data_IF_825502756940
#
_entry.id   IF_825502756940
#
_cell.length_a   1.000
_cell.length_b   1.000
_cell.length_c   1.000
_cell.angle_alpha   90.00
_cell.angle_beta   90.00
_cell.angle_gamma   90.00
#
_symmetry.space_group_name_H-M   'P 1'
#
loop_
_entity.id
_entity.type
_entity.pdbx_description
1 polymer ?
#
# COMPACT_ATOMS: atom_id res chain seq x y z
N UNK A 1 2.58 -2.89 4.36
CA UNK A 1 0.64 -3.01 5.33
C UNK A 1 -0.22 -2.91 4.96
N UNK A 2 -0.37 -3.19 3.60
CA UNK A 2 -1.20 -1.99 2.21
C UNK A 2 -2.50 -2.97 2.69
N UNK A 3 -2.56 -4.21 2.44
CA UNK A 3 -4.29 -4.55 2.61
C UNK A 3 -3.97 -4.19 3.95
N UNK A 4 -3.82 -3.97 4.96
CA UNK A 4 -4.39 -3.37 6.46
C UNK A 4 -5.28 -1.89 6.60
N UNK A 5 -4.06 -1.16 5.82
CA UNK A 5 -4.42 -0.02 5.51
C UNK A 5 -5.72 0.12 4.36
N UNK A 6 -5.34 -0.43 3.32
CA UNK A 6 -6.93 -0.74 2.64
C UNK A 6 -7.94 -0.98 3.25
N UNK A 7 -8.25 -2.54 4.13
CA UNK A 7 -9.39 -2.73 4.70
C UNK A 7 -9.95 -2.05 5.73
N UNK A 8 -8.52 -1.38 6.43
CA UNK A 8 -9.67 -0.66 7.23
C UNK A 8 -10.26 0.76 6.64
N UNK A 9 -9.49 1.47 5.76
CA UNK A 9 -10.29 2.21 4.86
C UNK A 9 -11.72 1.93 4.10
N UNK A 10 -11.59 0.80 3.47
CA UNK A 10 -12.77 -0.09 3.42
C UNK A 10 -14.09 -0.11 4.16
N UNK A 11 -13.60 -0.42 5.42
CA UNK A 11 -14.95 -0.91 6.51
C UNK A 11 -14.99 0.34 7.74
N UNK A 12 -14.24 1.64 7.60
CA UNK A 12 -13.92 2.44 8.26
C UNK A 12 -14.05 3.80 7.84
N UNK A 13 -13.75 3.79 6.31
CA UNK A 13 -13.56 5.44 5.79
C UNK A 13 -12.01 5.25 5.41
N UNK A 14 -11.97 6.38 4.74
CA UNK A 14 -10.20 7.12 4.45
C UNK A 14 -9.94 7.45 5.73
N UNK A 15 -10.13 8.03 6.43
CA UNK A 15 -9.33 8.41 7.51
C UNK A 15 -9.02 7.79 8.62
N UNK A 16 -9.57 6.42 8.57
CA UNK A 16 -9.13 5.39 9.97
C UNK A 16 -8.03 4.84 9.03
N UNK A 17 -7.80 4.44 7.65
CA UNK A 17 -7.22 4.03 6.40
C UNK A 17 -5.49 4.67 6.68
N UNK A 18 -5.89 6.47 6.93
CA UNK A 18 -4.77 7.33 6.63
C UNK A 18 -4.18 6.81 8.19
N UNK A 19 -4.85 6.83 9.17
CA UNK A 19 -4.27 6.96 10.85
C UNK A 19 -3.43 5.37 10.80
N UNK A 20 -3.95 4.00 10.54
CA UNK A 20 -3.28 2.97 10.39
C UNK A 20 -2.21 2.68 9.76
N UNK A 21 -2.44 3.64 8.73
CA UNK A 21 -0.74 3.51 7.87
C UNK A 21 0.56 4.28 8.57
N UNK A 22 -0.46 5.83 8.65
CA UNK A 22 0.86 6.09 9.65
C UNK A 22 1.28 6.10 10.76
N UNK A 23 0.23 4.93 11.77
CA UNK A 23 0.93 4.63 12.66
C UNK A 23 1.74 3.18 12.71
N UNK A 24 1.32 2.63 11.29
CA UNK A 24 2.12 0.92 11.30
C UNK A 24 3.49 1.42 10.56
N UNK A 25 3.77 2.56 9.91
CA UNK A 25 4.52 3.17 9.79
C UNK A 25 6.03 3.65 10.88
N UNK A 26 4.68 4.31 12.04
CA UNK A 26 5.75 5.23 12.66
C UNK A 26 6.44 4.46 13.64
N UNK A 27 5.81 2.65 13.65
CA UNK A 27 6.30 1.77 14.89
C UNK A 27 6.81 1.27 13.72
N UNK A 28 6.97 0.58 12.43
CA UNK A 28 8.11 0.11 11.65
C UNK A 28 9.00 0.48 11.26
N UNK A 29 9.19 1.82 11.23
CA UNK A 29 10.31 2.75 10.41
C UNK A 29 11.39 3.27 11.41
N UNK A 30 10.42 3.51 13.03
CA UNK A 30 11.20 4.03 14.19
C UNK A 30 11.94 2.76 14.64
N UNK A 31 11.61 1.43 14.60
CA UNK A 31 11.62 0.50 15.26
C UNK A 31 12.60 -0.63 13.84
N UNK A 32 13.14 -0.17 12.38
CA UNK A 32 13.33 -0.45 11.51
C UNK A 32 14.65 -1.35 12.22
N UNK A 33 15.27 -2.44 12.00
CA UNK A 33 16.47 -3.07 12.25
C UNK A 33 17.72 -2.53 10.74
N UNK A 34 17.42 -2.07 10.04
CA UNK A 34 17.98 -1.26 9.09
C UNK A 34 18.93 0.16 9.55
N UNK A 35 18.28 0.79 10.47
CA UNK A 35 17.80 1.75 11.15
C UNK A 35 17.01 3.08 10.83
N UNK A 36 16.87 3.89 11.67
CA UNK A 36 15.95 4.76 11.56
C UNK A 36 15.99 6.13 10.69
N UNK A 37 15.39 6.23 9.46
CA UNK A 37 15.43 7.90 9.12
C UNK A 37 14.10 8.21 8.37
N UNK A 38 14.03 9.57 9.25
CA UNK A 38 12.97 10.34 9.04
C UNK A 38 12.47 10.30 7.60
N UNK A 39 13.25 10.65 6.70
CA UNK A 39 12.95 11.16 4.99
C UNK A 39 11.87 9.59 4.90
N UNK A 40 12.56 8.27 4.75
CA UNK A 40 12.18 7.14 4.61
C UNK A 40 10.75 7.39 5.24
N UNK A 41 10.66 7.23 6.80
CA UNK A 41 9.49 7.27 7.62
C UNK A 41 8.16 8.06 7.04
N UNK A 42 8.94 9.40 6.22
CA UNK A 42 7.87 10.12 5.94
C UNK A 42 7.11 9.91 4.42
N UNK A 43 8.37 9.46 3.53
CA UNK A 43 8.35 8.92 2.15
C UNK A 43 7.17 7.67 2.31
N UNK A 44 7.29 6.67 2.98
CA UNK A 44 6.55 5.33 3.18
C UNK A 44 4.84 6.00 3.80
N UNK A 45 5.14 6.60 5.02
CA UNK A 45 3.38 6.85 5.34
C UNK A 45 2.90 7.60 4.54
N UNK A 46 3.57 8.49 4.08
CA UNK A 46 2.97 9.40 3.36
C UNK A 46 2.48 8.49 2.20
N UNK A 47 3.43 7.63 1.28
CA UNK A 47 2.31 6.44 0.75
C UNK A 47 1.55 5.84 0.69
N UNK A 48 1.18 5.27 2.26
CA UNK A 48 -0.11 4.30 2.09
C UNK A 48 -1.30 5.45 2.02
N UNK A 49 -0.91 6.42 2.00
CA UNK A 49 -2.38 7.25 1.43
C UNK A 49 -3.16 6.44 0.28
N UNK A 50 -2.11 6.43 -0.40
CA UNK A 50 -2.89 5.36 -1.80
C UNK A 50 -3.47 4.20 -1.45
N UNK A 51 -3.51 3.50 -0.60
CA UNK A 51 -4.17 2.36 -0.26
C UNK A 51 -5.58 2.63 0.49
N UNK A 52 -5.11 3.92 1.63
CA UNK A 52 -6.28 4.32 2.48
C UNK A 52 -6.96 5.00 1.15
N UNK A 53 -7.10 5.93 0.39
CA UNK A 53 -8.26 5.98 -1.04
C UNK A 53 -8.59 5.15 -2.00
N UNK A 54 -7.31 3.78 -2.10
CA UNK A 54 -8.12 2.96 -2.93
C UNK A 54 -9.24 2.47 -2.46
N UNK A 55 -8.74 1.92 -0.64
CA UNK A 55 -9.81 1.20 -0.19
C UNK A 55 -11.62 1.82 0.41
N UNK A 56 -11.05 3.26 0.42
CA UNK A 56 -12.14 4.05 0.58
C UNK A 56 -13.38 4.20 -0.71
N UNK A 57 -12.38 4.34 -2.52
CA UNK A 57 -12.77 4.45 -2.95
C UNK A 57 -14.03 3.04 -3.49
N UNK A 58 -13.06 1.86 -3.28
CA UNK A 58 -14.22 0.24 -2.95
C UNK A 58 -15.29 0.46 -2.32
N UNK A 59 -15.30 0.98 -1.40
CA UNK A 59 -16.26 1.08 -0.25
C UNK A 59 -17.41 1.82 -0.76
N UNK A 60 -17.34 2.84 -1.23
CA UNK A 60 -18.22 3.74 -2.17
C UNK A 60 -19.06 3.21 -3.52
N UNK A 61 -18.05 2.18 -3.80
CA UNK A 61 -18.51 1.27 -5.27
C UNK A 61 -19.49 0.56 -4.94
N UNK A 62 -20.38 0.66 -6.00
CA UNK A 62 -21.12 -0.84 -6.36
C UNK A 62 -20.51 -2.22 -6.86
N UNK A 63 -21.14 -3.68 -5.72
CA UNK A 63 -20.23 -4.73 -6.36
C UNK A 63 -21.22 -5.53 -6.96
N UNK A 64 -20.94 -6.05 -8.16
CA UNK A 64 -21.82 -6.72 -8.60
C UNK A 64 -21.86 -8.24 -8.40
N UNK A 65 -20.06 -8.71 -8.24
CA UNK A 65 -19.97 -9.83 -7.97
C UNK A 65 -18.58 -9.90 -7.18
N UNK A 66 -18.69 -11.21 -6.38
CA UNK A 66 -17.65 -11.72 -5.45
C UNK A 66 -16.11 -11.20 -6.47
N UNK A 67 -16.75 -12.04 -8.05
CA UNK A 67 -15.30 -12.06 -9.18
C UNK A 67 -14.66 -10.33 -9.65
N UNK A 68 -16.01 -9.38 -9.33
CA UNK A 68 -15.84 -8.23 -9.28
C UNK A 68 -15.01 -7.74 -8.65
N UNK A 69 -15.34 -7.58 -6.92
CA UNK A 69 -14.25 -6.93 -6.01
C UNK A 69 -13.27 -8.01 -6.08
N UNK A 70 -12.56 -9.04 -6.44
CA UNK A 70 -11.17 -9.40 -6.25
C UNK A 70 -10.76 -8.73 -7.42
N UNK A 71 -11.30 -9.01 -8.49
CA UNK A 71 -10.28 -8.30 -10.01
C UNK A 71 -10.54 -6.30 -9.39
N UNK A 72 -11.29 -5.76 -9.45
CA UNK A 72 -11.04 -4.91 -8.90
C UNK A 72 -10.42 -4.16 -7.29
N UNK A 73 -10.71 -5.33 -6.41
CA UNK A 73 -9.07 -4.80 -5.61
C UNK A 73 -7.46 -5.85 -5.79
N UNK A 74 -7.46 -6.79 -6.87
CA UNK A 74 -6.17 -7.26 -7.18
C UNK A 74 -5.82 -5.62 -7.63
N UNK A 75 -6.86 -4.64 -9.08
CA UNK A 75 -6.54 -3.28 -9.68
C UNK A 75 -5.89 -2.74 -8.61
N UNK A 76 -6.37 -1.77 -7.92
CA UNK A 76 -6.32 -1.16 -6.59
C UNK A 76 -4.74 -1.89 -6.01
N UNK A 77 -4.51 -3.04 -5.86
CA UNK A 77 -3.60 -3.16 -5.11
C UNK A 77 -2.51 -2.95 -5.81
N UNK A 78 -2.37 -3.06 -7.58
CA UNK A 78 -1.22 -3.09 -8.21
C UNK A 78 -1.23 -1.50 -8.36
N UNK A 79 -2.14 -1.12 -8.84
CA UNK A 79 -1.55 0.63 -9.19
C UNK A 79 -0.85 1.12 -7.71
N UNK A 80 -1.72 1.18 -6.81
CA UNK A 80 -1.19 1.43 -5.43
C UNK A 80 0.13 1.16 -5.09
N UNK A 81 0.53 -0.33 -5.25
CA UNK A 81 2.48 -0.42 -4.83
C UNK A 81 2.88 0.12 -5.84
N UNK A 82 2.69 -0.02 -7.44
CA UNK A 82 3.38 0.49 -8.52
C UNK A 82 3.96 2.67 -8.09
N UNK A 83 2.58 3.08 -7.91
CA UNK A 83 3.11 4.50 -7.41
C UNK A 83 3.74 4.54 -6.03
N UNK A 84 3.15 3.81 -5.02
CA UNK A 84 4.09 3.55 -3.75
C UNK A 84 5.56 3.30 -3.68
N UNK A 85 6.10 2.39 -5.02
CA UNK A 85 7.00 1.85 -5.36
C UNK A 85 7.94 3.10 -5.96
N UNK A 86 7.06 4.21 -7.02
CA UNK A 86 8.37 5.43 -7.83
C UNK A 86 8.21 6.02 -6.67
N UNK A 87 7.24 6.59 -5.26
CA UNK A 87 7.37 7.77 -4.71
C UNK A 87 8.76 7.49 -4.00
N UNK A 88 8.78 6.15 -3.40
CA UNK A 88 9.86 5.43 -2.37
C UNK A 88 11.51 5.22 -3.09
N UNK A 89 10.94 4.89 -4.19
CA UNK A 89 12.40 4.55 -5.02
C UNK A 89 12.89 5.96 -5.34
N UNK A 90 12.37 6.87 -5.45
CA UNK A 90 12.67 8.52 -5.97
C UNK A 90 12.94 9.08 -4.42
N UNK A 91 12.74 9.17 -3.46
CA UNK A 91 12.84 9.21 -2.27
C UNK A 91 14.28 8.94 -1.74
N UNK A 92 14.29 7.20 -1.98
CA UNK A 92 15.36 6.54 -1.58
C UNK A 92 16.61 7.30 -2.06
N UNK A 93 16.41 7.46 -3.62
CA UNK A 93 17.11 8.09 -4.68
C UNK A 93 18.30 9.88 -4.25
N UNK A 94 16.81 10.29 -3.86
CA UNK A 94 17.49 11.70 -3.03
C UNK A 94 17.94 11.82 -1.64
N UNK A 95 17.62 10.96 -1.35
CA UNK A 95 18.25 10.58 0.87
C UNK A 95 19.42 10.44 0.69
N UNK A 96 19.70 8.93 0.13
CA UNK A 96 20.85 8.82 0.05
C UNK A 96 21.90 9.55 -1.26
N UNK A 97 21.33 9.92 -1.88
CA UNK A 97 22.13 10.57 -3.42
C UNK A 97 22.60 9.22 -4.52
N UNK A 98 21.86 8.65 -4.46
CA UNK A 98 22.03 7.48 -5.27
C UNK A 98 21.77 7.79 -7.11
N UNK A 99 22.82 7.58 -7.88
CA UNK A 99 22.72 8.01 -9.44
C UNK A 99 21.18 7.41 -9.51
N UNK A 100 20.14 8.27 -10.22
CA UNK A 100 18.91 7.67 -10.74
C UNK A 100 19.12 6.51 -11.08
N UNK A 101 19.06 6.35 -12.39
CA UNK A 101 19.57 5.13 -12.99
C UNK A 101 19.85 3.90 -12.38
N UNK A 102 20.92 4.07 -11.50
CA UNK A 102 21.09 3.39 -9.89
C UNK A 102 19.82 2.25 -9.26
N UNK A 103 19.33 3.65 -8.74
CA UNK A 103 18.10 3.48 -7.74
C UNK A 103 17.07 3.02 -8.57
N UNK A 104 16.93 2.89 -9.67
CA UNK A 104 16.09 2.41 -10.37
C UNK A 104 15.59 0.62 -10.90
N UNK A 105 17.43 0.39 -11.20
CA UNK A 105 17.75 -1.14 -11.20
C UNK A 105 17.69 -1.81 -9.91
N UNK A 106 18.09 -1.08 -8.88
CA UNK A 106 18.16 -1.73 -7.43
C UNK A 106 16.80 -1.66 -6.90
N UNK A 107 15.59 -0.69 -7.17
CA UNK A 107 14.23 -0.67 -6.59
C UNK A 107 13.92 -1.65 -7.79
N UNK A 108 14.15 -1.95 -9.08
CA UNK A 108 12.90 -3.04 -9.66
C UNK A 108 12.50 -4.75 -9.17
N UNK A 109 13.45 -5.48 -8.83
CA UNK A 109 13.27 -6.72 -8.42
C UNK A 109 12.54 -6.12 -7.18
N UNK A 110 12.43 -5.51 -6.28
CA UNK A 110 11.70 -5.42 -5.26
C UNK A 110 10.36 -5.19 -5.20
N UNK A 111 10.25 -4.24 -6.55
CA UNK A 111 8.94 -3.33 -7.24
C UNK A 111 7.88 -4.39 -7.75
N UNK A 112 8.50 -5.82 -8.54
CA UNK A 112 8.25 -6.30 -8.99
C UNK A 112 7.61 -8.00 -7.95
N UNK A 113 8.06 -8.02 -7.07
CA UNK A 113 7.96 -8.61 -6.17
C UNK A 113 6.58 -7.97 -4.88
N UNK A 114 6.91 -6.58 -4.86
CA UNK A 114 6.00 -6.02 -4.42
C UNK A 114 3.99 -6.17 -5.06
N UNK A 115 4.24 -5.96 -6.08
CA UNK A 115 2.94 -5.69 -6.57
C UNK A 115 2.75 -6.95 -7.11
N UNK A 116 3.29 -8.02 -7.50
CA UNK A 116 2.29 -8.94 -7.61
C UNK A 116 2.00 -10.20 -6.33
N UNK A 117 2.87 -9.57 -5.54
CA UNK A 117 2.62 -10.43 -4.06
C UNK A 117 1.04 -9.47 -3.49
N UNK A 118 1.36 -7.65 -3.52
CA UNK A 118 -0.16 -7.44 -2.94
C UNK A 118 -1.32 -7.45 -4.24
N UNK A 119 -0.79 -7.73 -5.55
CA UNK A 119 -2.29 -7.91 -6.14
C UNK A 119 -2.48 -9.59 -5.47
N UNK A 120 -1.69 -10.33 -5.47
CA UNK A 120 -2.12 -11.48 -4.95
C UNK A 120 -2.87 -12.00 -3.68
N UNK A 121 -2.08 -11.06 -2.50
CA UNK A 121 -3.22 -10.70 -1.47
C UNK A 121 -4.31 -10.54 -1.54
N UNK A 122 -4.39 -9.13 -2.32
CA UNK A 122 -5.85 -8.50 -2.23
C UNK A 122 -7.30 -9.19 -3.27
N UNK A 123 -6.69 -10.06 -4.04
CA UNK A 123 -7.90 -10.90 -4.54
C UNK A 123 -7.62 -11.89 -3.44
N UNK A 124 -7.02 -12.86 -2.83
CA UNK A 124 -6.94 -13.69 -2.07
C UNK A 124 -8.05 -13.52 -0.94
N UNK A 125 -7.72 -12.30 -0.53
CA UNK A 125 -8.25 -11.67 0.59
C UNK A 125 -9.78 -11.01 0.54
N UNK A 126 -10.47 -10.54 -0.46
CA UNK A 126 -11.22 -10.53 -0.80
C UNK A 126 -12.67 -11.30 -0.68
N UNK A 127 -12.52 -12.39 -0.24
CA UNK A 127 -13.69 -12.94 0.97
C UNK A 127 -13.84 -12.76 2.57
N UNK A 128 -12.74 -12.63 2.99
CA UNK A 128 -12.17 -11.68 4.03
C UNK A 128 -12.86 -10.28 4.30
N UNK A 129 -12.70 -9.92 3.24
CA UNK A 129 -13.23 -8.13 3.15
C UNK A 129 -15.08 -8.57 3.47
N UNK A 130 -15.35 -9.43 2.61
CA UNK A 130 -16.82 -9.34 2.44
C UNK A 130 -17.10 -9.70 3.92
N UNK A 131 -16.97 -11.01 4.35
CA UNK A 131 -17.05 -11.14 6.21
C UNK A 131 -17.18 -10.31 6.64
N UNK A 132 -16.12 -9.29 6.58
CA UNK A 132 -16.32 -8.31 7.49
C UNK A 132 -16.96 -7.24 7.47
N UNK A 133 -17.48 -7.32 5.95
CA UNK A 133 -18.39 -6.03 6.08
C UNK A 133 -19.68 -5.99 6.41
N UNK A 134 -20.17 -7.24 6.68
CA UNK A 134 -21.73 -7.92 7.13
C UNK A 134 -21.61 -7.28 8.42
N UNK A 135 -20.68 -7.35 9.45
CA UNK A 135 -20.80 -6.67 11.04
C UNK A 135 -21.05 -5.39 11.52
#
# INVERSE_FOLDING_TARGET
MDFIVYLSAYLNGFTAGMLVGVLSWLIYGTFNPLGFNVGILFACASSEVLYAVAGHITRTREVESVLDLAVGNGLSAAVSTILYDIITNISYMLIFHVKPMLALIMGLPFMAVHVISNTAIFIIATPVMILLSKT
#
